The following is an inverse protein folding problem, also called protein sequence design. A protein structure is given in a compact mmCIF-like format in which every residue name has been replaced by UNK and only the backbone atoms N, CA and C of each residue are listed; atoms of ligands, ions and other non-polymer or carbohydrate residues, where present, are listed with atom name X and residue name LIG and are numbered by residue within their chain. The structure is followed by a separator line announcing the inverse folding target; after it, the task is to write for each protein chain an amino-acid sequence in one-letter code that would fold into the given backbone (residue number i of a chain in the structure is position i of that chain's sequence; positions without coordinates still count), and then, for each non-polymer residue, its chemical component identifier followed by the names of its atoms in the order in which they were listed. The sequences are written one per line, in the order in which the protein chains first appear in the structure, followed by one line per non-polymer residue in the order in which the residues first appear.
data_IF_618905670486
#
_entry.id   IF_618905670486
#
_cell.length_a   1.000
_cell.length_b   1.000
_cell.length_c   1.000
_cell.angle_alpha   90.00
_cell.angle_beta   90.00
_cell.angle_gamma   90.00
#
_symmetry.space_group_name_H-M   'P 1'
#
loop_
_entity.id
_entity.type
_entity.pdbx_description
1 polymer ?
#
# COMPACT_ATOMS: atom_id res chain seq x y z
N UNK A 1 -21.40 48.68 19.29
CA UNK A 1 -20.73 48.44 19.41
C UNK A 1 -20.40 47.04 18.67
N UNK A 2 -20.33 46.68 18.75
CA UNK A 2 -19.95 45.71 18.40
C UNK A 2 -20.03 44.97 18.06
N UNK A 3 -20.26 44.39 17.70
CA UNK A 3 -20.46 43.66 16.94
C UNK A 3 -20.05 42.67 16.02
N UNK A 4 -19.12 42.15 16.22
CA UNK A 4 -18.16 42.26 15.10
C UNK A 4 -17.56 41.22 15.46
N UNK A 5 -17.47 40.82 16.41
CA UNK A 5 -17.26 39.76 16.26
C UNK A 5 -17.73 38.63 15.74
N UNK A 6 -17.87 38.45 15.86
CA UNK A 6 -18.12 37.38 14.83
C UNK A 6 -17.91 36.71 14.10
N UNK A 7 -17.36 36.82 13.73
CA UNK A 7 -17.45 36.36 13.18
C UNK A 7 -16.39 35.29 12.74
N UNK A 8 -15.68 34.54 13.12
CA UNK A 8 -15.22 33.83 12.96
C UNK A 8 -15.66 32.39 12.35
N UNK A 9 -15.72 32.22 12.52
CA UNK A 9 -16.01 31.26 11.74
C UNK A 9 -15.42 30.58 11.53
N UNK A 10 -15.30 29.76 11.26
CA UNK A 10 -14.29 29.16 11.55
C UNK A 10 -14.74 28.08 10.73
N UNK A 11 -13.92 28.33 9.55
CA UNK A 11 -13.86 27.32 8.49
C UNK A 11 -13.51 26.21 8.66
N UNK A 12 -14.08 25.29 9.34
CA UNK A 12 -13.48 24.16 9.63
C UNK A 12 -13.15 23.87 7.99
N UNK A 13 -12.28 23.41 7.42
CA UNK A 13 -11.76 23.13 6.76
C UNK A 13 -12.09 21.28 6.74
N UNK A 14 -12.13 20.73 6.14
CA UNK A 14 -11.62 19.19 5.90
C UNK A 14 -10.66 19.24 4.99
N UNK A 15 -9.51 19.10 5.55
CA UNK A 15 -8.51 18.45 4.63
C UNK A 15 -8.35 16.93 4.54
N UNK A 16 -7.50 16.15 3.76
CA UNK A 16 -7.47 14.91 4.03
C UNK A 16 -5.31 15.12 4.61
N UNK A 17 -5.81 14.22 5.65
CA UNK A 17 -4.34 13.84 6.16
C UNK A 17 -3.36 13.91 5.57
N UNK A 18 -1.94 14.16 5.92
CA UNK A 18 -0.95 13.34 5.07
C UNK A 18 -0.28 12.01 5.09
N UNK A 19 -0.67 11.36 5.69
CA UNK A 19 -1.10 9.45 5.61
C UNK A 19 -1.69 9.20 4.56
N UNK A 20 -2.64 9.69 4.10
CA UNK A 20 -3.52 8.90 3.03
C UNK A 20 -2.81 9.62 1.64
N UNK A 21 -2.12 11.02 2.05
CA UNK A 21 -1.68 11.65 0.78
C UNK A 21 -0.46 10.54 0.33
N UNK A 22 -0.22 10.08 1.35
CA UNK A 22 1.44 9.47 0.92
C UNK A 22 1.04 8.25 0.88
N UNK A 23 0.19 7.72 1.42
CA UNK A 23 -0.63 6.08 0.71
C UNK A 23 -0.57 6.38 -0.98
N UNK A 24 -1.27 7.15 -1.06
CA UNK A 24 -1.58 7.56 -2.27
C UNK A 24 -0.09 7.50 -3.61
N UNK A 25 0.75 8.49 -3.06
CA UNK A 25 2.11 8.68 -3.27
C UNK A 25 2.58 7.21 -3.70
N UNK A 26 2.26 6.33 -2.91
CA UNK A 26 3.51 5.21 -2.87
C UNK A 26 2.70 3.90 -3.33
N UNK A 27 1.52 3.91 -3.34
CA UNK A 27 0.97 2.57 -3.80
C UNK A 27 1.28 2.10 -5.15
N UNK A 28 2.08 3.07 -5.93
CA UNK A 28 2.21 2.90 -7.33
C UNK A 28 3.38 3.08 -7.56
N UNK A 29 4.31 2.38 -8.32
CA UNK A 29 5.63 3.09 -8.50
C UNK A 29 6.33 2.26 -9.73
N UNK A 30 7.21 2.58 -10.51
CA UNK A 30 8.00 1.89 -11.09
C UNK A 30 8.18 0.69 -10.73
N UNK A 31 7.98 -0.69 -11.46
CA UNK A 31 8.20 -2.03 -11.00
C UNK A 31 9.41 -2.23 -10.18
N UNK A 32 10.76 -1.96 -10.74
CA UNK A 32 11.90 -2.41 -10.56
C UNK A 32 12.04 -1.76 -9.24
N UNK A 33 11.40 -0.14 -9.38
CA UNK A 33 12.08 0.28 -7.95
C UNK A 33 11.09 -0.13 -6.80
N UNK A 34 9.80 -0.43 -7.12
CA UNK A 34 8.63 -1.25 -6.44
C UNK A 34 9.40 -2.38 -5.57
N UNK A 35 10.27 -3.39 -6.72
CA UNK A 35 10.51 -4.55 -5.85
C UNK A 35 11.96 -3.90 -4.64
N UNK A 36 12.50 -3.31 -5.20
CA UNK A 36 13.66 -3.12 -4.41
C UNK A 36 13.05 -2.09 -2.87
N UNK A 37 12.12 -1.27 -2.92
CA UNK A 37 11.51 -0.95 -2.03
C UNK A 37 11.16 -2.07 -0.89
N UNK A 38 9.94 -2.94 -1.86
CA UNK A 38 10.14 -4.15 -0.77
C UNK A 38 11.06 -4.59 -0.04
N UNK A 39 11.84 -5.01 -0.71
CA UNK A 39 12.75 -6.00 -0.13
C UNK A 39 13.87 -4.92 0.71
N UNK A 40 14.30 -3.42 0.31
CA UNK A 40 15.70 -3.07 1.24
C UNK A 40 14.93 -2.42 2.09
N UNK A 41 13.35 -1.63 1.74
CA UNK A 41 12.90 -0.83 3.34
C UNK A 41 12.37 -1.58 3.98
N UNK A 42 11.20 -2.33 3.57
CA UNK A 42 10.35 -3.40 3.84
C UNK A 42 11.09 -4.56 4.39
N UNK A 43 11.70 -4.84 4.21
CA UNK A 43 12.29 -6.09 4.38
C UNK A 43 11.38 -7.38 4.18
N UNK A 44 10.32 -7.17 2.90
CA UNK A 44 9.73 -8.41 2.61
C UNK A 44 10.18 -8.93 1.23
N UNK A 45 9.38 -10.11 1.78
CA UNK A 45 9.85 -11.41 0.39
C UNK A 45 8.56 -11.52 -0.27
N UNK A 46 8.79 -11.98 -1.30
CA UNK A 46 7.95 -12.30 -2.41
C UNK A 46 7.51 -14.09 -2.17
N UNK A 47 6.30 -14.05 -1.56
CA UNK A 47 5.87 -15.14 -1.39
C UNK A 47 5.03 -16.15 -2.36
N UNK A 48 4.46 -15.68 -3.53
CA UNK A 48 4.04 -16.31 -4.23
C UNK A 48 3.44 -15.21 -5.02
N UNK A 49 2.93 -15.64 -6.53
CA UNK A 49 2.62 -15.23 -7.57
C UNK A 49 1.51 -15.64 -8.51
N UNK A 50 0.60 -14.91 -8.91
CA UNK A 50 -0.63 -15.34 -9.79
C UNK A 50 -0.73 -13.92 -11.34
N UNK A 51 -1.27 -14.59 -12.36
CA UNK A 51 -1.73 -13.97 -13.32
C UNK A 51 -3.17 -13.63 -12.71
N UNK A 52 -3.64 -12.47 -12.67
CA UNK A 52 -4.77 -11.96 -12.81
C UNK A 52 -5.30 -12.07 -14.06
N UNK A 53 -4.51 -11.47 -15.41
CA UNK A 53 -5.25 -11.59 -16.61
C UNK A 53 -3.92 -11.56 -17.08
N UNK A 54 -3.88 -11.90 -18.62
CA UNK A 54 -2.72 -11.80 -19.58
C UNK A 54 -1.81 -10.83 -19.57
N UNK A 55 -2.13 -9.54 -19.08
CA UNK A 55 -1.17 -8.71 -18.64
C UNK A 55 -0.78 -8.47 -17.34
N UNK A 56 -1.69 -8.42 -16.24
CA UNK A 56 -1.32 -8.37 -15.16
C UNK A 56 -1.15 -9.29 -13.44
N UNK A 57 0.32 -9.25 -13.45
CA UNK A 57 0.42 -10.04 -12.80
C UNK A 57 0.40 -9.87 -10.85
N UNK A 58 0.19 -10.72 -10.37
CA UNK A 58 -0.43 -10.35 -8.58
C UNK A 58 0.82 -11.22 -8.00
N UNK A 59 1.43 -10.02 -7.28
CA UNK A 59 2.45 -11.00 -6.46
C UNK A 59 1.88 -10.60 -4.92
N UNK A 60 2.12 -11.55 -3.90
CA UNK A 60 2.30 -11.60 -1.86
C UNK A 60 3.46 -11.41 -1.77
N UNK A 61 3.78 -9.79 -0.92
CA UNK A 61 4.73 -9.96 -0.10
C UNK A 61 4.66 -10.23 0.99
N UNK A 62 5.55 -10.35 1.79
CA UNK A 62 5.21 -10.81 3.26
C UNK A 62 6.88 -10.22 3.94
N UNK A 63 6.55 -9.06 5.12
CA UNK A 63 8.05 -8.97 5.49
C UNK A 63 8.06 -9.93 7.19
N UNK A 64 8.61 -11.01 6.86
CA UNK A 64 9.19 -11.93 7.96
C UNK A 64 8.64 -11.59 9.61
N UNK A 65 9.56 -10.33 9.63
CA UNK A 65 9.96 -9.70 10.85
C UNK A 65 8.55 -9.06 11.61
N UNK A 66 7.54 -8.03 11.09
CA UNK A 66 6.62 -7.78 11.10
C UNK A 66 5.44 -8.69 10.76
N UNK A 67 4.95 -9.23 10.04
CA UNK A 67 4.21 -10.03 9.78
C UNK A 67 3.50 -8.86 8.94
N UNK A 68 4.26 -7.85 8.18
CA UNK A 68 2.81 -6.92 7.69
C UNK A 68 2.84 -7.95 6.06
N UNK A 69 2.31 -7.23 5.35
CA UNK A 69 1.95 -8.02 3.55
C UNK A 69 1.23 -7.36 3.15
N UNK A 70 1.68 -7.50 1.54
CA UNK A 70 1.27 -6.48 0.52
C UNK A 70 0.51 -7.24 -0.76
N UNK A 71 -0.72 -6.83 -1.49
CA UNK A 71 -0.36 -7.18 -2.74
C UNK A 71 -0.27 -6.26 -3.52
N UNK A 72 0.50 -7.03 -4.16
CA UNK A 72 1.24 -6.12 -5.39
C UNK A 72 0.70 -6.13 -7.02
N UNK A 73 0.28 -5.39 -7.93
CA UNK A 73 0.20 -6.34 -9.14
C UNK A 73 0.94 -5.04 -9.84
N UNK A 74 1.30 -5.93 -11.00
CA UNK A 74 2.51 -5.42 -11.95
C UNK A 74 1.90 -5.55 -13.63
N UNK A 75 1.97 -4.31 -13.87
CA UNK A 75 1.58 -4.39 -14.86
C UNK A 75 2.52 -4.13 -15.95
N UNK A 76 1.79 -4.68 -17.74
CA UNK A 76 2.67 -5.15 -18.30
C UNK A 76 3.65 -3.81 -19.22
N UNK A 77 2.78 -2.83 -18.65
CA UNK A 77 3.67 -1.40 -18.79
C UNK A 77 4.95 -1.14 -18.04
N UNK A 78 5.32 -2.13 -17.29
CA UNK A 78 6.57 -1.65 -16.09
C UNK A 78 6.35 -1.09 -14.77
N UNK A 79 5.01 -1.01 -14.73
CA UNK A 79 4.19 -0.20 -13.18
C UNK A 79 4.03 -1.25 -12.20
N UNK A 80 4.01 -0.92 -10.66
CA UNK A 80 3.31 -1.83 -9.56
C UNK A 80 2.41 -0.72 -9.10
N UNK A 81 1.85 -1.79 -8.54
CA UNK A 81 0.82 -0.81 -7.60
C UNK A 81 0.63 -1.92 -6.43
N UNK A 82 0.62 -1.44 -5.36
CA UNK A 82 0.13 -2.21 -4.05
C UNK A 82 -1.01 -1.63 -3.70
N UNK A 83 -2.15 -3.13 -3.96
CA UNK A 83 -3.98 -3.08 -4.05
C UNK A 83 -3.77 -3.65 -2.74
N UNK A 84 -3.02 -4.21 -2.02
CA UNK A 84 -3.85 -4.79 -0.61
C UNK A 84 -2.72 -4.29 0.31
N UNK A 85 -3.07 -4.44 1.64
CA UNK A 85 -1.71 -4.55 3.01
C UNK A 85 -2.47 -4.85 3.98
N UNK A 86 -1.98 -5.36 4.77
CA UNK A 86 -2.37 -5.60 6.06
C UNK A 86 -1.11 -6.42 7.39
N UNK A 87 -1.81 -6.70 8.07
CA UNK A 87 -0.74 -7.25 9.09
C UNK A 87 -1.18 -8.28 9.94
N UNK A 88 -0.40 -9.31 10.57
CA UNK A 88 0.01 -10.48 10.97
C UNK A 88 -0.61 -11.51 10.17
N UNK A 89 0.19 -11.68 9.02
CA UNK A 89 0.65 -12.67 7.92
C UNK A 89 1.09 -14.02 9.28
N UNK A 90 -0.04 -14.73 8.38
CA UNK A 90 0.25 -16.39 9.07
C UNK A 90 0.14 -17.48 8.07
N UNK A 91 1.07 -18.51 7.29
CA UNK A 91 1.47 -19.19 6.56
C UNK A 91 0.31 -20.83 7.05
N UNK A 92 0.05 -20.77 6.08
CA UNK A 92 -0.87 -22.02 6.30
C UNK A 92 -0.05 -23.14 5.90
N UNK A 93 0.10 -24.54 6.95
CA UNK A 93 0.68 -25.29 6.51
C UNK A 93 0.25 -26.20 5.35
N UNK A 94 0.80 -26.99 4.13
CA UNK A 94 0.07 -27.40 3.48
C UNK A 94 -0.22 -28.75 4.05
N UNK A 95 -1.54 -28.81 3.50
CA UNK A 95 -2.08 -30.65 4.17
C UNK A 95 -2.37 -30.84 5.46
N UNK A 96 -2.55 -30.02 6.11
CA UNK A 96 -3.20 -29.43 7.47
C UNK A 96 -4.70 -29.31 7.28
N UNK A 97 -5.23 -30.14 6.53
CA UNK A 97 -6.80 -29.97 6.08
C UNK A 97 -7.52 -31.61 6.92
#
# INVERSE_FOLDING_TARGET
MRRWLALFLASCFSMPTLAEARMADVSCDDSARMSHTLTTVLGAERQGMGLRDPETLLEVWVSRESGDWMIVQNYANGSSCIVAMGEHWEPVSPGAA
#
